data_IF_516285670727
#
_entry.id   IF_516285670727
#
_cell.length_a   1.000
_cell.length_b   1.000
_cell.length_c   1.000
_cell.angle_alpha   90.00
_cell.angle_beta   90.00
_cell.angle_gamma   90.00
#
_symmetry.space_group_name_H-M   'P 1'
#
loop_
_entity.id
_entity.type
_entity.pdbx_description
1 polymer ?
#
# COMPACT_ATOMS: atom_id res chain seq x y z
N UNK A 1 -18.45 11.17 0.56
CA UNK A 1 -18.60 11.11 -1.10
C UNK A 1 -17.13 10.73 -1.30
N UNK A 2 -16.25 10.37 -2.11
CA UNK A 2 -14.86 9.72 -2.25
C UNK A 2 -14.04 10.87 -2.87
N UNK A 3 -12.98 11.31 -2.11
CA UNK A 3 -11.99 12.41 -2.72
C UNK A 3 -11.01 11.58 -3.73
N UNK A 4 -10.13 12.62 -4.12
CA UNK A 4 -8.49 12.58 -5.13
C UNK A 4 -7.73 11.59 -4.02
N UNK A 5 -7.60 12.03 -2.61
CA UNK A 5 -6.71 11.78 -1.36
C UNK A 5 -7.12 10.22 -0.92
N UNK A 6 -8.66 9.62 -1.52
CA UNK A 6 -8.85 8.43 -1.05
C UNK A 6 -8.34 7.29 -2.30
N UNK A 7 -8.58 7.77 -3.13
CA UNK A 7 -7.85 7.73 -4.49
C UNK A 7 -6.63 6.83 -4.54
N UNK A 8 -5.93 7.93 -3.91
CA UNK A 8 -4.32 7.89 -3.63
C UNK A 8 -3.86 6.96 -3.03
N UNK A 9 -4.86 7.30 -1.35
CA UNK A 9 -4.67 6.36 -0.49
C UNK A 9 -4.80 4.84 -0.83
N UNK A 10 -5.87 4.90 -1.95
CA UNK A 10 -6.14 2.77 -2.24
C UNK A 10 -5.46 2.78 -3.34
N UNK A 11 -5.04 3.25 -4.30
CA UNK A 11 -3.39 3.07 -5.24
C UNK A 11 -2.28 2.45 -4.46
N UNK A 12 -2.14 3.30 -2.90
CA UNK A 12 -0.58 3.11 -2.66
C UNK A 12 -1.08 1.84 -1.73
N UNK A 13 -2.07 1.56 -1.38
CA UNK A 13 -2.52 0.28 -0.88
C UNK A 13 -2.15 -0.69 -1.48
N UNK A 14 -2.59 -0.90 -2.48
CA UNK A 14 -3.01 -1.71 -3.30
C UNK A 14 -1.35 -2.11 -3.76
N UNK A 15 -0.45 -1.65 -4.03
CA UNK A 15 1.02 -1.19 -4.34
C UNK A 15 1.47 -2.25 -3.12
N UNK A 16 1.76 -1.29 -2.03
CA UNK A 16 1.85 -2.66 -0.95
C UNK A 16 1.78 -3.77 -0.68
N UNK A 17 0.12 -4.27 -1.24
CA UNK A 17 -0.31 -5.27 -0.70
C UNK A 17 -0.08 -5.85 -2.19
N UNK A 18 0.22 -5.70 -3.30
CA UNK A 18 0.81 -6.84 -4.11
C UNK A 18 2.73 -6.55 -3.90
N UNK A 19 3.21 -5.74 -3.69
CA UNK A 19 4.66 -6.11 -3.19
C UNK A 19 4.70 -6.93 -2.28
N UNK A 20 5.58 -8.07 -1.98
CA UNK A 20 5.70 -8.74 -1.53
C UNK A 20 6.58 -8.53 -0.49
N UNK A 21 6.97 -9.66 0.84
CA UNK A 21 7.25 -8.82 2.41
C UNK A 21 9.23 -9.28 1.66
N UNK A 22 9.30 -10.33 0.95
CA UNK A 22 10.34 -10.78 0.11
C UNK A 22 11.13 -9.82 -0.62
N UNK A 23 10.24 -9.57 -1.54
CA UNK A 23 11.13 -8.18 -1.99
C UNK A 23 11.32 -6.90 -1.49
N UNK A 24 10.28 -6.68 -0.59
CA UNK A 24 10.84 -5.86 0.21
C UNK A 24 12.37 -5.43 1.35
N UNK A 25 12.25 -7.21 1.77
CA UNK A 25 13.51 -7.20 2.33
C UNK A 25 14.70 -7.67 1.24
N UNK A 26 14.67 -7.94 0.29
CA UNK A 26 15.34 -7.84 -0.57
C UNK A 26 16.00 -6.33 -0.85
N UNK A 27 15.16 -5.54 -1.30
CA UNK A 27 15.43 -4.08 -1.41
C UNK A 27 16.21 -3.25 -0.32
N UNK A 28 15.57 -3.52 1.03
CA UNK A 28 16.56 -3.29 1.91
C UNK A 28 17.77 -3.94 2.03
N UNK A 29 17.66 -5.12 1.82
CA UNK A 29 19.53 -5.86 2.32
C UNK A 29 20.55 -5.62 0.88
N UNK A 30 20.14 -5.10 -0.38
CA UNK A 30 20.99 -4.38 -0.94
C UNK A 30 20.81 -3.16 -0.77
N UNK A 31 20.18 -2.36 -0.74
CA UNK A 31 20.36 -1.01 0.21
C UNK A 31 21.62 -0.95 1.23
N UNK A 32 21.89 -1.85 2.35
CA UNK A 32 22.22 -1.78 3.39
C UNK A 32 23.82 -2.62 2.65
N UNK A 33 23.67 -3.32 1.99
CA UNK A 33 24.85 -3.87 1.36
C UNK A 33 25.77 -3.25 0.58
N UNK A 34 25.04 -2.04 -0.35
CA UNK A 34 25.72 -1.08 -0.75
C UNK A 34 26.71 -0.03 0.30
N UNK A 35 25.92 0.59 1.57
CA UNK A 35 26.18 1.10 2.36
C UNK A 35 27.51 0.78 3.25
N UNK A 36 27.21 -0.64 3.49
CA UNK A 36 28.21 -1.27 4.14
C UNK A 36 29.43 -1.90 3.24
N UNK A 37 29.79 -2.04 2.02
CA UNK A 37 30.81 -1.58 0.73
C UNK A 37 31.07 -0.37 0.55
N UNK A 38 30.52 0.51 0.40
CA UNK A 38 31.18 2.37 0.53
C UNK A 38 31.70 2.32 1.80
N UNK A 39 31.21 2.18 2.92
CA UNK A 39 32.02 2.07 4.11
C UNK A 39 33.46 1.15 4.26
N UNK A 40 33.35 -0.50 3.58
CA UNK A 40 34.74 -0.57 4.10
C UNK A 40 35.76 -0.70 2.99
N UNK A 41 35.34 -0.32 1.56
CA UNK A 41 35.94 0.54 0.14
C UNK A 41 36.73 1.79 0.94
N UNK A 42 36.18 2.61 1.65
CA UNK A 42 37.18 3.96 2.23
C UNK A 42 38.09 3.16 3.32
N UNK A 43 37.57 2.23 4.13
CA UNK A 43 38.64 2.09 4.88
C UNK A 43 39.34 1.87 4.92
N UNK A 44 39.45 0.36 3.81
CA UNK A 44 40.96 -0.51 3.17
C UNK A 44 41.24 0.10 1.66
N UNK A 45 40.50 0.90 1.08
CA UNK A 45 41.52 1.24 -0.51
C UNK A 45 41.47 2.74 -0.34
N UNK A 46 41.47 3.54 0.68
CA UNK A 46 41.22 4.90 0.61
C UNK A 46 43.37 5.15 -0.02
N UNK A 47 43.53 5.03 -1.41
CA UNK A 47 44.72 5.89 -2.06
C UNK A 47 43.89 7.49 -2.45
N UNK A 48 44.50 8.25 -1.26
CA UNK A 48 43.95 9.86 -1.08
C UNK A 48 43.39 10.77 -2.09
N UNK A 49 43.01 10.20 -3.14
CA UNK A 49 42.75 10.31 -4.30
C UNK A 49 41.24 11.27 -4.24
N UNK A 50 40.56 12.17 -4.58
CA UNK A 50 39.46 12.88 -4.59
C UNK A 50 38.71 12.34 -5.02
N UNK A 51 39.22 11.29 -5.98
CA UNK A 51 37.96 10.43 -7.10
C UNK A 51 37.40 9.11 -6.49
N UNK A 52 38.27 9.01 -5.50
CA UNK A 52 38.08 7.57 -4.89
C UNK A 52 36.68 7.84 -3.50
N UNK A 53 37.05 8.77 -3.40
CA UNK A 53 36.23 9.38 -2.10
C UNK A 53 34.87 9.81 -2.44
N UNK A 54 34.67 10.45 -4.25
CA UNK A 54 33.78 10.93 -4.59
C UNK A 54 32.94 9.38 -4.67
N UNK A 55 33.72 8.33 -5.87
CA UNK A 55 32.92 7.11 -6.14
C UNK A 55 31.71 6.53 -4.40
N UNK A 56 33.29 6.32 -3.31
CA UNK A 56 32.40 6.04 -2.12
C UNK A 56 30.98 6.80 -1.81
N UNK A 57 31.26 7.93 -1.74
CA UNK A 57 30.04 8.69 -1.67
C UNK A 57 28.60 8.61 -2.53
N UNK A 58 28.78 8.23 -3.63
CA UNK A 58 28.16 8.44 -4.25
C UNK A 58 27.29 6.44 -4.23
N UNK A 59 28.11 5.80 -4.10
CA UNK A 59 27.61 4.26 -3.61
C UNK A 59 27.03 4.47 -1.80
N UNK A 60 27.13 5.67 -1.19
CA UNK A 60 26.60 5.51 0.13
C UNK A 60 24.99 6.26 -0.29
N UNK A 61 25.00 7.47 -1.27
CA UNK A 61 23.93 8.03 -0.88
C UNK A 61 23.05 6.98 -1.98
N UNK A 62 23.07 6.08 -3.38
CA UNK A 62 22.61 5.03 -3.74
C UNK A 62 21.75 3.91 -2.85
N UNK A 63 22.60 3.71 -1.96
CA UNK A 63 22.11 2.60 -0.56
C UNK A 63 21.06 3.21 0.03
N UNK A 64 21.50 4.29 0.90
CA UNK A 64 20.61 5.36 1.44
C UNK A 64 19.22 5.57 0.88
N UNK A 65 19.44 5.70 -0.70
CA UNK A 65 18.45 5.99 -1.50
C UNK A 65 17.25 4.74 -1.73
N UNK A 66 17.84 3.53 -2.29
CA UNK A 66 17.69 2.53 -2.26
C UNK A 66 16.60 1.92 -0.90
N UNK A 67 17.03 1.98 -0.02
CA UNK A 67 16.44 1.80 2.10
C UNK A 67 15.67 2.85 1.55
N UNK A 68 15.70 3.97 1.33
CA UNK A 68 14.09 5.03 1.67
C UNK A 68 13.48 5.00 0.62
N UNK A 69 13.71 4.06 -0.62
CA UNK A 69 12.49 4.39 -1.95
C UNK A 69 11.24 3.78 -1.54
N UNK A 70 11.42 2.64 -0.58
CA UNK A 70 9.62 1.89 -0.84
C UNK A 70 9.08 3.18 0.29
N UNK A 71 9.45 3.30 1.26
CA UNK A 71 8.57 4.50 2.59
C UNK A 71 8.30 5.31 2.18
N UNK A 72 9.21 6.45 1.17
CA UNK A 72 8.87 7.67 0.48
C UNK A 72 8.58 8.16 -0.59
N UNK A 73 9.76 7.58 -1.44
CA UNK A 73 9.34 7.77 -2.76
C UNK A 73 8.12 7.20 -3.66
N UNK A 74 7.81 5.85 -3.38
CA UNK A 74 7.15 5.26 -3.70
C UNK A 74 5.64 5.60 -3.47
N UNK A 75 4.98 6.15 -2.46
CA UNK A 75 3.95 6.48 -2.03
C UNK A 75 4.08 8.01 -3.05
N UNK A 76 4.95 8.41 -3.10
CA UNK A 76 4.74 10.27 -3.49
C UNK A 76 4.39 10.00 -5.07
N UNK A 77 5.15 9.52 -5.65
CA UNK A 77 5.01 8.84 -7.18
C UNK A 77 3.25 8.11 -7.38
N UNK A 78 3.15 7.45 -6.36
CA UNK A 78 2.00 6.26 -6.73
C UNK A 78 1.17 7.93 -6.60
N UNK A 79 0.83 8.75 -5.35
CA UNK A 79 0.16 9.68 -5.58
C UNK A 79 -0.01 10.26 -6.15
N UNK A 80 0.75 10.78 -6.95
CA UNK A 80 1.05 11.88 -7.85
C UNK A 80 0.66 11.42 -8.97
N UNK A 81 0.45 10.36 -9.32
CA UNK A 81 -0.09 9.70 -10.56
C UNK A 81 -1.83 9.18 -10.12
N UNK A 82 -1.84 8.94 -8.98
CA UNK A 82 -3.44 8.59 -8.92
C UNK A 82 -4.23 9.56 -9.14
N UNK A 83 -3.91 10.90 -8.55
CA UNK A 83 -4.18 12.33 -9.18
C UNK A 83 -4.91 12.41 -10.20
N UNK A 84 -4.03 12.43 -10.85
CA UNK A 84 -4.41 12.40 -12.88
C UNK A 84 -4.83 11.72 -13.43
N UNK A 85 -4.68 10.49 -12.80
CA UNK A 85 -6.00 9.39 -13.11
C UNK A 85 -7.51 9.80 -12.66
N UNK A 86 -7.56 9.73 -10.98
CA UNK A 86 -8.74 10.22 -10.67
C UNK A 86 -9.56 11.44 -11.27
N UNK A 87 -8.49 12.41 -12.08
CA UNK A 87 -9.59 13.64 -12.73
C UNK A 87 -9.95 13.13 -14.15
N UNK A 88 -9.59 11.90 -14.39
CA UNK A 88 -10.41 11.11 -15.78
C UNK A 88 -10.88 10.28 -15.26
N UNK A 89 -11.41 9.31 -14.17
CA UNK A 89 -12.18 8.89 -13.80
C UNK A 89 -13.50 9.23 -12.96
N UNK A 90 -13.48 10.45 -12.61
CA UNK A 90 -14.83 11.28 -12.27
C UNK A 90 -15.80 10.64 -12.57
N UNK A 91 -16.73 9.72 -11.33
CA UNK A 91 -18.21 9.37 -11.98
C UNK A 91 -18.61 7.76 -12.58
N UNK A 92 -17.19 7.04 -12.27
CA UNK A 92 -17.31 5.75 -12.46
C UNK A 92 -17.35 4.13 -11.92
N UNK A 93 -16.98 4.84 -10.25
CA UNK A 93 -16.78 3.53 -9.63
C UNK A 93 -16.92 4.13 -7.93
N UNK A 94 -17.62 4.86 -7.72
CA UNK A 94 -17.98 5.48 -6.20
C UNK A 94 -19.16 4.84 -5.76
N UNK A 95 -18.93 3.43 -5.06
CA UNK A 95 -20.00 3.56 -3.76
C UNK A 95 -20.68 4.50 -2.87
N UNK A 96 -21.98 4.75 -3.26
CA UNK A 96 -22.59 6.25 -2.11
C UNK A 96 -22.80 5.54 -0.87
N UNK A 97 -23.19 4.19 -1.19
CA UNK A 97 -23.35 3.29 0.04
C UNK A 97 -22.82 1.81 0.98
N UNK A 98 -22.53 1.52 1.31
CA UNK A 98 -21.62 0.40 1.61
C UNK A 98 -22.09 -0.32 3.16
N UNK A 99 -23.16 -1.01 2.82
CA UNK A 99 -23.60 -1.92 3.78
C UNK A 99 -23.01 -3.36 4.12
N UNK A 100 -22.42 -3.87 5.54
CA UNK A 100 -22.30 -5.01 5.68
C UNK A 100 -22.94 -5.82 6.81
N UNK A 101 -23.32 -7.13 5.79
CA UNK A 101 -24.62 -7.86 6.55
C UNK A 101 -23.88 -9.26 6.80
N UNK A 102 -24.44 -10.17 7.87
CA UNK A 102 -24.03 -11.22 8.48
C UNK A 102 -23.72 -12.54 6.98
N UNK A 103 -23.92 -11.76 5.84
CA UNK A 103 -23.64 -13.00 4.57
C UNK A 103 -22.67 -12.26 3.39
N UNK A 104 -22.46 -10.91 3.26
CA UNK A 104 -21.86 -9.78 2.37
C UNK A 104 -21.88 -8.77 2.83
N UNK A 105 -20.59 -8.25 1.66
CA UNK A 105 -20.63 -6.67 1.77
C UNK A 105 -21.81 -6.23 0.54
N UNK A 106 -22.26 -5.17 0.68
CA UNK A 106 -23.65 -4.51 -0.24
C UNK A 106 -23.16 -3.05 -0.54
N UNK A 107 -22.49 -3.26 -1.68
CA UNK A 107 -22.29 -1.59 -2.84
C UNK A 107 -23.47 -1.20 -3.04
N UNK A 108 -24.24 -0.05 -2.39
CA UNK A 108 -24.98 0.67 -3.74
C UNK A 108 -24.18 1.80 -4.66
N UNK A 109 -24.65 2.09 -5.73
CA UNK A 109 -23.79 2.83 -6.33
C UNK A 109 -25.24 3.67 -7.07
N UNK A 110 -24.79 4.38 -7.87
CA UNK A 110 -26.12 5.43 -8.49
C UNK A 110 -26.39 4.41 -10.04
N UNK A 111 -25.74 3.56 -10.23
CA UNK A 111 -25.49 2.38 -11.59
C UNK A 111 -26.80 1.06 -10.74
N UNK A 112 -26.72 0.74 -9.40
CA UNK A 112 -27.21 -0.11 -9.19
C UNK A 112 -26.62 -0.87 -7.91
N UNK A 113 -27.07 -2.03 -7.08
CA UNK A 113 -26.59 -2.72 -6.22
C UNK A 113 -26.31 -3.62 -6.47
N UNK A 114 -25.14 -3.72 -5.86
CA UNK A 114 -24.26 -5.28 -6.28
C UNK A 114 -23.76 -5.37 -4.56
N UNK A 115 -24.39 -6.92 -4.64
CA UNK A 115 -23.63 -7.98 -3.33
C UNK A 115 -23.21 -8.76 -3.25
N UNK A 116 -21.78 -8.83 -2.88
CA UNK A 116 -20.28 -9.18 -2.67
C UNK A 116 -20.37 -10.45 -0.93
N UNK A 117 -20.86 -12.06 -1.32
CA UNK A 117 -20.78 -12.45 -0.31
C UNK A 117 -19.11 -13.04 -0.33
N UNK A 118 -19.02 -12.95 1.25
CA UNK A 118 -17.55 -13.12 1.65
C UNK A 118 -16.75 -14.47 1.19
N UNK A 119 -17.20 -15.11 0.67
CA UNK A 119 -17.24 -16.43 0.16
C UNK A 119 -15.82 -15.80 -1.35
N UNK A 120 -16.66 -15.27 -2.05
CA UNK A 120 -16.21 -14.42 -3.47
C UNK A 120 -14.77 -13.66 -2.99
N UNK A 121 -14.42 -13.32 -1.42
CA UNK A 121 -13.54 -12.47 -0.98
C UNK A 121 -12.53 -13.71 -1.41
N UNK A 122 -11.16 -13.13 -1.89
CA UNK A 122 -10.11 -13.83 -1.69
C UNK A 122 -9.02 -13.29 -0.35
N UNK A 123 -9.56 -12.05 -0.43
CA UNK A 123 -8.01 -11.77 1.07
C UNK A 123 -9.03 -10.09 1.06
N UNK A 124 -8.69 -9.80 2.79
CA UNK A 124 -9.42 -8.42 2.88
C UNK A 124 -7.64 -7.77 3.74
N UNK A 125 -7.31 -6.46 2.79
CA UNK A 125 -5.77 -5.83 3.51
C UNK A 125 -6.52 -4.47 3.92
N UNK A 126 -5.59 -4.59 5.09
CA UNK A 126 -5.94 -2.93 5.95
C UNK A 126 -4.01 -2.54 5.98
N UNK A 127 -4.73 -1.25 5.07
CA UNK A 127 -3.59 -0.25 5.66
C UNK A 127 -3.89 0.80 6.64
N UNK A 128 -3.64 1.48 7.25
CA UNK A 128 -3.27 2.80 7.83
C UNK A 128 -5.01 3.56 7.66
N UNK A 129 -5.35 3.82 5.88
CA UNK A 129 -6.02 4.67 5.78
C UNK A 129 -6.98 4.28 5.24
N UNK A 130 -7.24 2.84 4.70
CA UNK A 130 -8.12 2.44 3.75
C UNK A 130 -8.02 0.82 3.91
N UNK A 131 -9.53 0.28 3.82
CA UNK A 131 -9.66 -1.41 4.17
C UNK A 131 -9.84 -1.65 2.36
N UNK A 132 -8.90 -2.56 1.73
CA UNK A 132 -8.90 -3.41 0.64
C UNK A 132 -9.68 -4.52 0.39
N UNK A 133 -10.61 -5.06 -0.55
CA UNK A 133 -11.39 -6.20 -0.54
C UNK A 133 -10.70 -6.50 -1.98
N UNK A 134 -9.96 -7.46 -1.56
CA UNK A 134 -10.16 -8.25 -2.95
C UNK A 134 -10.70 -9.57 -3.50
N UNK A 135 -11.42 -9.23 -4.53
CA UNK A 135 -11.95 -10.36 -5.69
C UNK A 135 -11.54 -10.52 -6.92
N UNK A 136 -11.91 -11.80 -7.06
CA UNK A 136 -11.34 -12.10 -8.53
C UNK A 136 -11.43 -11.57 -10.10
N UNK A 137 -12.07 -10.45 -9.80
CA UNK A 137 -12.64 -9.20 -10.79
C UNK A 137 -11.77 -8.19 -10.09
N UNK A 138 -11.69 -7.71 -9.46
CA UNK A 138 -10.88 -6.66 -8.74
C UNK A 138 -10.64 -6.03 -7.58
N UNK A 139 -10.24 -5.16 -7.15
CA UNK A 139 -9.63 -4.47 -5.68
C UNK A 139 -10.68 -3.26 -5.77
N UNK A 140 -11.85 -3.72 -4.06
CA UNK A 140 -12.46 -2.13 -3.98
C UNK A 140 -11.98 -1.93 -2.81
N UNK A 141 -12.30 -1.23 -2.54
CA UNK A 141 -11.49 -0.11 -1.31
C UNK A 141 -12.74 0.52 -0.07
N UNK A 142 -12.50 0.66 0.74
CA UNK A 142 -13.14 1.33 1.86
C UNK A 142 -12.72 2.29 2.22
N UNK A 143 -12.56 3.86 2.48
CA UNK A 143 -11.85 4.87 3.32
C UNK A 143 -11.88 4.91 4.42
N UNK A 144 -11.17 4.45 5.55
CA UNK A 144 -11.32 4.40 7.04
C UNK A 144 -12.11 5.68 7.35
N UNK A 145 -11.75 6.50 6.79
CA UNK A 145 -12.41 8.46 7.51
C UNK A 145 -13.76 8.36 7.31
N UNK A 146 -14.62 7.75 6.18
CA UNK A 146 -15.81 7.96 6.60
C UNK A 146 -16.36 7.09 6.98
N UNK A 147 -16.12 6.08 8.23
CA UNK A 147 -16.19 5.72 9.22
C UNK A 147 -16.65 5.76 10.52
N UNK A 148 -17.38 5.91 11.55
CA UNK A 148 -17.32 6.22 12.73
C UNK A 148 -16.43 5.31 13.07
N UNK A 149 -15.73 5.56 14.53
CA UNK A 149 -15.07 4.68 15.02
C UNK A 149 -15.81 2.86 15.71
N UNK A 150 -17.04 3.13 15.82
CA UNK A 150 -17.94 2.05 16.36
C UNK A 150 -18.28 1.30 15.07
N UNK A 151 -18.05 2.15 13.48
CA UNK A 151 -18.67 1.44 12.55
C UNK A 151 -17.27 0.25 12.27
N UNK A 152 -16.52 1.10 12.33
CA UNK A 152 -14.81 0.52 11.87
C UNK A 152 -14.62 -1.11 12.60
N UNK A 153 -14.52 -0.39 14.23
CA UNK A 153 -14.73 -2.04 14.88
C UNK A 153 -15.63 -3.04 13.98
N UNK A 154 -17.19 -2.46 14.14
CA UNK A 154 -17.73 -4.23 13.80
C UNK A 154 -17.45 -4.55 12.34
N UNK A 155 -17.42 -3.55 11.60
CA UNK A 155 -16.67 -3.70 10.04
C UNK A 155 -15.15 -4.64 10.22
N UNK A 156 -14.13 -4.32 10.75
CA UNK A 156 -13.10 -4.63 11.14
C UNK A 156 -13.75 -6.43 12.14
N UNK A 157 -14.08 -6.39 12.85
CA UNK A 157 -15.19 -7.72 13.57
C UNK A 157 -15.63 -8.58 12.49
N UNK A 158 -16.38 -8.14 11.56
CA UNK A 158 -17.38 -9.09 10.50
C UNK A 158 -16.04 -9.26 9.74
N UNK A 159 -14.80 -9.15 9.27
CA UNK A 159 -13.98 -9.18 8.48
C UNK A 159 -13.22 -10.10 8.59
N UNK A 160 -12.33 -9.90 10.63
CA UNK A 160 -11.92 -10.89 10.72
C UNK A 160 -12.69 -12.48 10.90
N UNK A 161 -13.42 -12.47 11.06
CA UNK A 161 -14.88 -13.94 11.35
C UNK A 161 -14.63 -14.33 10.02
N UNK A 162 -15.29 -13.68 8.83
CA UNK A 162 -15.43 -14.33 7.63
C UNK A 162 -14.40 -15.04 7.37
N UNK A 163 -13.09 -13.83 7.12
CA UNK A 163 -12.26 -14.20 6.45
C UNK A 163 -10.94 -14.84 6.79
N UNK A 164 -11.13 -14.98 8.20
CA UNK A 164 -10.08 -15.74 9.28
C UNK A 164 -8.52 -14.99 8.43
N UNK A 165 -8.01 -16.13 7.91
CA UNK A 165 -6.25 -15.86 7.45
C UNK A 165 -6.27 -15.36 6.39
N UNK A 166 -7.11 -15.11 5.71
CA UNK A 166 -7.55 -14.24 4.46
C UNK A 166 -7.25 -12.64 4.75
N UNK A 167 -7.60 -12.42 5.86
CA UNK A 167 -7.66 -11.34 6.34
C UNK A 167 -6.37 -10.66 7.25
N UNK A 168 -5.78 -9.57 6.17
CA UNK A 168 -4.26 -9.00 6.58
C UNK A 168 -4.48 -7.51 7.37
N UNK A 169 -3.59 -7.55 8.38
CA UNK A 169 -3.51 -6.08 8.47
C UNK A 169 -2.00 -5.27 8.40
N UNK A 170 -1.51 -4.61 7.77
CA UNK A 170 -0.68 -3.76 7.62
C UNK A 170 0.29 -3.37 9.10
N UNK A 171 1.49 -3.99 9.44
CA UNK A 171 2.00 -3.79 10.46
C UNK A 171 1.59 -4.64 12.06
N UNK A 172 1.08 -5.65 11.76
CA UNK A 172 0.91 -6.82 12.53
C UNK A 172 1.59 -8.38 12.06
N UNK A 173 2.72 -8.17 12.82
CA UNK A 173 3.84 -9.41 12.63
C UNK A 173 3.96 -9.69 14.33
#
# INVERSE_FOLDING_TARGET
>A
LLTGNDFADYQVAVRRMKTGRGELLLFRLCGMALIFLSLLGRVFFTNDTTYDSAVYFLLLCLGVGICLYYDYCMPYVVRRRAFRYFASYKGRMLANHVEFDGRGIRFVTDMGREEIPYEKLRRAYEDKRVILLEEEQGIRFLPKRVLTMDEYEEVRKFLKRALKEKYVQEGVC
#
